data_IF_060757689165
#
_entry.id   IF_060757689165
#
_cell.length_a   1.000
_cell.length_b   1.000
_cell.length_c   1.000
_cell.angle_alpha   90.00
_cell.angle_beta   90.00
_cell.angle_gamma   90.00
#
_symmetry.space_group_name_H-M   'P 1'
#
loop_
_entity.id
_entity.type
_entity.pdbx_description
1 polymer ?
#
# COMPACT_ATOMS: atom_id res chain seq x y z
N UNK A 1 -7.34 -5.08 -9.13
CA UNK A 1 -7.29 -4.46 -8.34
C UNK A 1 -7.65 -3.43 -8.01
N UNK A 2 -8.98 -2.47 -6.52
CA UNK A 2 -9.17 -1.50 -5.85
C UNK A 2 -8.73 -0.81 -4.56
N UNK A 3 -8.12 -2.09 -4.25
CA UNK A 3 -7.77 -1.99 -2.72
C UNK A 3 -6.38 -2.45 -2.42
N UNK A 4 -5.49 -2.82 -1.03
CA UNK A 4 -4.88 -3.44 -1.05
C UNK A 4 -5.34 -5.17 -0.72
N UNK A 5 -4.33 -6.44 -1.29
CA UNK A 5 -4.77 -7.31 -0.69
C UNK A 5 -4.70 -7.57 0.87
N UNK A 6 -6.19 -8.07 1.24
CA UNK A 6 -6.45 -8.58 2.76
C UNK A 6 -6.33 -10.47 3.06
N UNK A 7 -6.41 -10.95 1.82
CA UNK A 7 -6.22 -12.49 2.19
C UNK A 7 -4.72 -13.05 2.34
N UNK A 8 -3.43 -12.00 2.34
CA UNK A 8 -2.40 -12.57 2.43
C UNK A 8 -2.06 -12.34 4.27
N UNK A 9 -1.39 -13.40 4.77
CA UNK A 9 -1.08 -13.87 6.23
C UNK A 9 -0.29 -12.09 5.91
N UNK A 10 -0.61 -12.26 7.57
CA UNK A 10 -0.52 -11.03 8.78
C UNK A 10 0.87 -10.42 8.53
N UNK A 11 1.65 -11.55 8.44
CA UNK A 11 3.12 -11.62 8.84
C UNK A 11 3.81 -11.39 7.60
N UNK A 12 2.59 -10.83 6.38
CA UNK A 12 3.80 -10.64 4.80
C UNK A 12 4.86 -9.41 5.20
N UNK A 13 5.90 -9.65 4.89
CA UNK A 13 7.01 -8.53 5.26
C UNK A 13 7.00 -7.68 3.86
N UNK A 14 7.24 -8.32 2.84
CA UNK A 14 7.24 -7.58 1.76
C UNK A 14 5.95 -7.65 0.29
N UNK A 15 5.36 -6.76 0.39
CA UNK A 15 3.96 -6.91 -0.35
C UNK A 15 4.63 -5.99 -1.80
N UNK A 16 4.47 -6.29 -2.85
CA UNK A 16 4.76 -5.73 -4.45
C UNK A 16 3.30 -5.83 -5.28
N UNK A 17 2.97 -4.57 -5.80
CA UNK A 17 1.37 -4.57 -6.33
C UNK A 17 1.71 -3.42 -8.06
N UNK A 18 1.69 -4.17 -8.81
CA UNK A 18 1.83 -3.96 -9.95
C UNK A 18 0.23 -4.18 -11.00
N UNK A 19 0.07 -3.05 -11.58
CA UNK A 19 -0.60 -3.20 -12.76
C UNK A 19 -2.24 -2.91 -12.63
N UNK A 20 -2.42 -2.48 -11.21
CA UNK A 20 -3.56 -2.67 -10.91
C UNK A 20 -4.28 -0.76 -10.54
N UNK A 21 -5.38 -0.67 -10.05
CA UNK A 21 -6.47 0.77 -10.24
C UNK A 21 -6.76 1.28 -9.07
N UNK A 22 -5.82 1.34 -8.24
CA UNK A 22 -5.72 2.22 -6.93
C UNK A 22 -5.77 3.19 -7.12
N UNK A 23 -6.48 4.12 -6.82
CA UNK A 23 -6.71 5.67 -7.29
C UNK A 23 -6.49 6.30 -6.04
N UNK A 24 -6.42 5.97 -4.86
CA UNK A 24 -6.33 6.57 -3.70
C UNK A 24 -5.83 5.97 -2.07
N UNK A 25 -4.79 6.19 -1.88
CA UNK A 25 -4.16 5.43 -0.21
C UNK A 25 -4.44 6.00 0.94
N UNK A 26 -5.50 5.42 1.66
CA UNK A 26 -5.57 6.28 2.90
C UNK A 26 -5.69 5.06 3.97
N UNK A 27 -5.64 5.41 5.17
CA UNK A 27 -5.46 4.44 6.79
C UNK A 27 -6.37 3.38 6.61
N UNK A 28 -7.55 3.34 5.86
CA UNK A 28 -9.04 2.76 6.08
C UNK A 28 -8.58 1.54 5.30
N UNK A 29 -8.09 1.69 4.24
CA UNK A 29 -7.51 0.70 2.65
C UNK A 29 -6.12 0.26 3.70
N UNK A 30 -5.50 0.52 4.51
CA UNK A 30 -4.18 0.39 5.07
C UNK A 30 -4.79 -1.18 6.23
N UNK A 31 -5.58 -0.34 6.32
CA UNK A 31 -5.60 -1.05 8.00
C UNK A 31 -6.73 -2.54 7.68
N UNK A 32 -7.58 -2.26 6.80
CA UNK A 32 -8.32 -3.35 6.24
C UNK A 32 -7.40 -4.56 5.67
N UNK A 33 -5.80 -4.32 4.95
CA UNK A 33 -5.01 -5.13 4.52
C UNK A 33 -4.90 -5.99 5.54
N UNK A 34 -4.43 -5.69 6.83
CA UNK A 34 -3.74 -6.34 7.97
C UNK A 34 -2.44 -6.97 7.77
N UNK A 35 -1.83 -6.02 7.54
CA UNK A 35 -0.57 -6.03 6.68
C UNK A 35 0.31 -5.46 8.10
N UNK A 36 0.10 -5.62 8.77
CA UNK A 36 1.21 -4.63 9.79
C UNK A 36 2.69 -5.29 10.41
N UNK A 37 2.75 -6.15 9.53
CA UNK A 37 4.66 -6.74 9.75
C UNK A 37 4.90 -6.05 8.32
N UNK A 38 4.09 -5.44 7.13
CA UNK A 38 4.89 -5.26 5.85
C UNK A 38 6.40 -4.22 6.05
N UNK A 39 7.61 -4.65 6.01
CA UNK A 39 8.88 -3.87 5.72
C UNK A 39 8.78 -3.47 4.45
N UNK A 40 8.41 -3.82 3.78
CA UNK A 40 8.61 -3.43 2.39
C UNK A 40 7.22 -3.32 1.25
N UNK A 41 6.84 -2.17 0.50
CA UNK A 41 5.50 -1.80 0.48
C UNK A 41 6.51 -1.47 -1.18
N UNK A 42 5.65 -2.37 -2.53
CA UNK A 42 6.18 -1.61 -3.52
C UNK A 42 4.36 -1.17 -3.99
N UNK A 43 4.73 0.00 -4.95
CA UNK A 43 3.11 0.56 -6.09
C UNK A 43 3.34 0.94 -7.15
N UNK A 44 3.58 -0.21 -7.70
CA UNK A 44 4.70 -0.07 -9.31
C UNK A 44 3.01 -0.03 -10.64
N UNK A 45 3.07 1.33 -10.93
CA UNK A 45 1.68 1.35 -12.32
C UNK A 45 0.47 1.07 -12.08
N UNK A 46 0.01 1.66 -10.48
CA UNK A 46 -1.35 1.27 -10.20
C UNK A 46 -2.44 2.20 -9.95
N UNK A 47 -2.11 3.28 -10.74
CA UNK A 47 -2.84 4.52 -11.49
C UNK A 47 -2.83 5.29 -9.91
N UNK A 48 -2.51 5.44 -8.47
CA UNK A 48 -2.53 6.33 -7.61
C UNK A 48 -2.14 7.72 -7.83
N UNK A 49 -3.19 8.57 -7.49
CA UNK A 49 -3.78 9.64 -7.92
C UNK A 49 -3.13 10.50 -6.95
N UNK A 50 -3.79 10.09 -5.25
CA UNK A 50 -3.48 10.85 -3.71
C UNK A 50 -3.12 9.90 -2.97
N UNK A 51 -1.99 9.77 -2.13
CA UNK A 51 -2.03 9.31 -0.81
C UNK A 51 -2.80 10.57 -0.01
N UNK A 52 -3.67 9.74 0.81
CA UNK A 52 -4.14 11.25 2.36
C UNK A 52 -3.00 10.90 3.07
N UNK A 53 -3.38 12.05 4.16
CA UNK A 53 -2.80 12.33 5.08
C UNK A 53 -2.77 10.81 6.16
N UNK A 54 -1.36 10.88 6.69
CA UNK A 54 -2.00 9.21 8.04
C UNK A 54 -1.94 7.84 7.03
N UNK A 55 -2.26 7.77 5.95
CA UNK A 55 -2.34 6.82 5.25
C UNK A 55 -1.37 5.53 5.86
N UNK A 56 0.01 5.54 6.47
CA UNK A 56 1.11 4.65 7.03
C UNK A 56 0.83 4.78 8.26
N UNK A 57 0.15 5.15 8.93
CA UNK A 57 0.40 6.01 10.68
C UNK A 57 0.87 4.36 11.35
N UNK A 58 -0.52 3.51 10.88
CA UNK A 58 0.28 2.29 11.77
C UNK A 58 0.93 1.24 11.36
N UNK A 59 1.75 1.64 10.52
CA UNK A 59 2.56 0.82 9.21
C UNK A 59 4.02 0.60 10.18
N UNK A 60 3.85 0.47 11.84
CA UNK A 60 5.15 0.82 12.76
C UNK A 60 6.54 0.07 12.18
N UNK A 61 6.59 -0.76 11.31
CA UNK A 61 7.34 -2.04 10.81
C UNK A 61 8.09 -1.44 9.33
N UNK A 62 7.29 -0.19 8.58
CA UNK A 62 7.77 -0.14 6.92
C UNK A 62 8.74 0.73 7.00
N UNK A 63 9.93 0.56 6.59
CA UNK A 63 11.03 0.35 6.13
C UNK A 63 11.53 1.39 5.13
N UNK A 64 10.56 0.49 3.68
CA UNK A 64 10.92 1.00 2.26
C UNK A 64 9.43 0.91 1.94
N UNK A 65 9.26 2.24 0.98
CA UNK A 65 8.27 2.43 0.24
C UNK A 65 8.90 3.21 -1.07
N UNK A 66 8.10 2.07 -1.75
CA UNK A 66 8.54 2.75 -3.72
C UNK A 66 7.06 2.67 -3.86
N UNK A 67 6.78 4.31 -4.62
CA UNK A 67 5.59 4.05 -5.61
C UNK A 67 6.69 4.73 -6.94
N UNK A 68 6.10 3.78 -7.53
CA UNK A 68 7.04 4.00 -9.24
C UNK A 68 6.28 4.25 -10.04
N UNK A 69 6.15 4.94 -11.21
CA UNK A 69 5.09 5.27 -12.19
C UNK A 69 3.75 4.95 -12.03
N UNK A 70 3.66 6.04 -11.03
CA UNK A 70 1.89 6.50 -10.82
C UNK A 70 1.54 8.38 -10.94
N UNK A 71 0.46 8.67 -10.94
CA UNK A 71 0.00 9.25 -11.30
C UNK A 71 -0.44 10.70 -10.07
N UNK A 72 0.80 10.76 -9.27
CA UNK A 72 0.23 11.65 -7.90
C UNK A 72 0.65 12.66 -8.27
N UNK A 73 -0.23 13.43 -7.89
CA UNK A 73 -0.34 14.57 -8.53
C UNK A 73 0.22 16.14 -7.05
#
# INVERSE_FOLDING_TARGET
LYTLPSQLPGTTELLSIHYDNIKILNSSMVTASGLWNLTHLELNEVQLQQIEPGSFKDMNFLQKLIIIDNNII
#
